data_IF_693712289938
#
_entry.id   IF_693712289938
#
_cell.length_a   1.000
_cell.length_b   1.000
_cell.length_c   1.000
_cell.angle_alpha   90.00
_cell.angle_beta   90.00
_cell.angle_gamma   90.00
#
_symmetry.space_group_name_H-M   'P 1'
#
loop_
_entity.id
_entity.type
_entity.pdbx_description
1 polymer ?
#
# COMPACT_ATOMS: atom_id res chain seq x y z
N UNK A 1 -8.03 17.81 12.09
CA UNK A 1 -8.40 17.74 10.87
C UNK A 1 -8.80 15.97 10.32
N UNK A 2 -8.04 15.20 10.60
CA UNK A 2 -7.94 13.61 10.62
C UNK A 2 -9.15 13.21 11.22
N UNK A 3 -9.64 13.56 12.51
CA UNK A 3 -10.23 13.49 13.48
C UNK A 3 -11.78 13.31 12.65
N UNK A 4 -11.52 14.17 11.94
CA UNK A 4 -12.90 14.70 11.42
C UNK A 4 -13.13 13.69 10.15
N UNK A 5 -12.37 13.45 9.54
CA UNK A 5 -12.36 12.53 8.43
C UNK A 5 -12.43 10.68 8.31
N UNK A 6 -11.80 10.47 9.56
CA UNK A 6 -11.89 9.28 10.21
C UNK A 6 -13.17 8.94 11.22
N UNK A 7 -13.76 9.93 11.76
CA UNK A 7 -14.92 10.10 12.83
C UNK A 7 -16.14 10.33 11.72
N UNK A 8 -16.11 11.05 10.66
CA UNK A 8 -17.33 11.43 9.83
C UNK A 8 -17.68 10.64 8.69
N UNK A 9 -16.56 9.89 8.25
CA UNK A 9 -16.72 8.92 7.00
C UNK A 9 -16.08 7.45 7.00
N UNK A 10 -16.45 6.49 6.39
CA UNK A 10 -16.26 5.34 6.38
C UNK A 10 -14.32 5.05 5.60
N UNK A 11 -13.80 4.95 6.96
CA UNK A 11 -12.40 4.46 6.28
C UNK A 11 -12.04 3.35 5.93
N UNK A 12 -11.12 2.97 5.00
CA UNK A 12 -10.17 1.58 4.66
C UNK A 12 -8.88 1.64 4.68
N UNK A 13 -8.44 0.63 5.39
CA UNK A 13 -6.58 0.36 5.62
C UNK A 13 -6.77 -0.14 4.35
N UNK A 14 -5.61 0.24 3.42
CA UNK A 14 -4.78 0.09 2.25
C UNK A 14 -3.29 -0.20 2.68
N UNK A 15 -3.12 -1.90 2.63
CA UNK A 15 -1.59 -2.41 2.79
C UNK A 15 -1.15 -2.45 1.16
N UNK A 16 -0.05 -1.77 0.85
CA UNK A 16 0.16 -1.86 -0.52
C UNK A 16 1.72 -2.20 -0.37
N UNK A 17 1.44 -3.74 -1.16
CA UNK A 17 2.75 -4.34 -1.67
C UNK A 17 3.65 -4.88 -0.89
N UNK A 18 3.13 -5.42 0.78
CA UNK A 18 4.18 -5.97 1.92
C UNK A 18 4.14 -6.97 1.01
N UNK A 19 4.89 -7.49 0.52
CA UNK A 19 5.71 -8.71 -0.15
C UNK A 19 7.03 -8.69 -0.09
N UNK A 20 7.29 -10.74 0.34
CA UNK A 20 8.96 -10.88 0.17
C UNK A 20 9.66 -10.35 -1.21
N UNK A 21 8.96 -10.42 -2.36
CA UNK A 21 9.66 -10.36 -3.26
C UNK A 21 9.98 -8.92 -3.66
N UNK A 22 9.28 -7.53 -3.24
CA UNK A 22 9.23 -6.48 -3.24
C UNK A 22 11.24 -6.11 -2.84
N UNK A 23 11.32 -6.44 -1.13
CA UNK A 23 12.46 -6.37 -0.59
C UNK A 23 13.63 -6.94 -1.31
N UNK A 24 13.22 -8.44 -1.82
CA UNK A 24 14.48 -9.51 -2.53
C UNK A 24 14.58 -8.50 -3.93
N UNK A 25 13.48 -7.96 -4.72
CA UNK A 25 13.68 -7.43 -5.76
C UNK A 25 14.65 -6.07 -5.75
N UNK A 26 14.54 -5.44 -4.23
CA UNK A 26 14.98 -3.87 -4.17
C UNK A 26 15.51 -3.77 -2.55
N UNK A 27 16.68 -4.85 -2.37
CA UNK A 27 16.93 -4.82 -1.21
C UNK A 27 17.19 -3.50 -0.16
N UNK A 28 17.71 -2.27 -1.19
CA UNK A 28 17.36 -0.44 -0.18
C UNK A 28 15.85 -0.86 0.23
N UNK A 29 15.14 -1.16 -0.60
CA UNK A 29 14.16 -0.79 -0.05
C UNK A 29 13.45 -1.51 1.04
N UNK A 30 13.81 -3.02 1.57
CA UNK A 30 13.67 -3.75 2.28
C UNK A 30 14.66 -3.15 3.55
N UNK A 31 15.84 -2.91 3.64
CA UNK A 31 17.05 -2.26 4.62
C UNK A 31 16.23 -1.07 5.16
N UNK A 32 15.75 -0.54 4.28
CA UNK A 32 15.10 0.87 4.52
C UNK A 32 13.74 0.62 5.36
N UNK A 33 12.64 -0.42 5.28
CA UNK A 33 11.51 -0.48 5.29
C UNK A 33 11.81 -1.09 7.33
N UNK A 34 12.92 -1.91 6.84
CA UNK A 34 13.08 -2.70 8.70
C UNK A 34 13.81 -1.30 9.36
N UNK A 35 14.55 -0.51 8.85
CA UNK A 35 15.39 1.06 9.42
C UNK A 35 14.18 1.82 10.24
N UNK A 36 12.64 2.16 9.75
CA UNK A 36 12.08 2.77 9.96
C UNK A 36 10.70 1.88 10.70
N UNK A 37 11.21 0.49 10.54
CA UNK A 37 10.01 -0.45 11.13
C UNK A 37 8.53 -0.29 11.22
N UNK A 38 8.55 -0.17 9.77
CA UNK A 38 7.15 -0.20 9.20
C UNK A 38 6.10 -1.34 9.41
N UNK A 39 6.94 -2.67 9.89
CA UNK A 39 6.02 -3.48 9.79
C UNK A 39 5.46 -3.49 11.19
N UNK A 40 6.00 -3.78 12.46
CA UNK A 40 5.02 -3.62 13.05
C UNK A 40 4.13 -2.42 13.63
N UNK A 41 4.89 -0.59 12.47
CA UNK A 41 2.97 -0.35 12.76
C UNK A 41 2.30 -0.36 11.58
N UNK A 42 2.60 -0.86 10.84
CA UNK A 42 1.46 -1.14 9.75
C UNK A 42 0.14 -2.07 10.33
N UNK A 43 1.20 -3.29 11.20
CA UNK A 43 0.41 -4.24 12.06
C UNK A 43 -0.85 -3.80 13.09
N UNK A 44 -0.11 -2.80 13.67
CA UNK A 44 -0.79 -1.88 14.74
C UNK A 44 -1.71 -1.42 14.46
N UNK A 45 -1.90 -0.78 13.39
CA UNK A 45 -2.44 0.10 12.36
C UNK A 45 -3.88 -0.65 12.02
N UNK A 46 -3.98 -1.94 11.46
CA UNK A 46 -4.79 -2.78 10.78
C UNK A 46 -4.75 -3.61 12.20
N UNK A 47 -4.78 -3.87 13.05
CA UNK A 47 -5.72 -4.33 14.14
C UNK A 47 -6.58 -3.43 14.58
N UNK A 48 -6.26 -2.00 14.69
CA UNK A 48 -6.97 -0.70 14.99
C UNK A 48 -8.22 -0.79 14.30
N UNK A 49 -8.08 -0.89 13.10
CA UNK A 49 -8.75 -1.13 11.64
C UNK A 49 -10.01 -2.35 12.19
N UNK A 50 -9.72 -3.29 12.20
CA UNK A 50 -10.08 -4.37 12.31
C UNK A 50 -10.82 -4.34 13.53
N UNK A 51 -10.34 -3.71 14.39
CA UNK A 51 -11.03 -3.91 16.19
C UNK A 51 -12.38 -2.81 15.89
N UNK A 52 -12.14 -1.62 15.10
CA UNK A 52 -12.95 -0.84 14.38
C UNK A 52 -14.47 -1.30 13.82
N UNK A 53 -13.97 -2.43 13.21
CA UNK A 53 -14.79 -3.11 12.05
C UNK A 53 -14.80 -2.53 10.76
N UNK A 54 -13.75 -1.83 10.72
CA UNK A 54 -13.36 -0.90 9.13
C UNK A 54 -12.19 -1.83 8.31
N UNK A 55 -12.53 -2.04 7.38
CA UNK A 55 -12.06 -2.58 6.00
C UNK A 55 -10.44 -2.51 5.88
N UNK A 56 -9.66 -3.92 6.42
CA UNK A 56 -8.37 -3.79 5.82
C UNK A 56 -8.01 -4.32 4.47
N UNK A 57 -7.40 -3.63 3.56
CA UNK A 57 -7.63 -4.64 2.12
C UNK A 57 -5.96 -4.40 1.88
N UNK A 58 -5.48 -5.54 1.19
CA UNK A 58 -4.51 -5.89 0.91
C UNK A 58 -4.28 -5.89 -0.48
N UNK A 59 -3.06 -5.26 -1.58
CA UNK A 59 -3.05 -4.74 -2.83
C UNK A 59 -1.74 -5.33 -3.26
N UNK A 60 -1.44 -6.50 -3.18
CA UNK A 60 -0.57 -7.41 -3.34
C UNK A 60 -0.50 -7.54 -5.25
N UNK A 61 1.34 -7.66 -5.66
CA UNK A 61 1.10 -8.03 -7.19
C UNK A 61 1.60 -9.61 -7.04
N UNK A 62 0.75 -9.89 -8.22
CA UNK A 62 0.76 -11.43 -8.17
C UNK A 62 0.97 -11.96 -9.89
N UNK A 63 1.97 -12.12 -10.35
CA UNK A 63 2.16 -12.21 -11.63
C UNK A 63 1.72 -13.72 -11.92
N UNK A 64 1.20 -13.90 -13.12
CA UNK A 64 0.85 -14.94 -13.77
C UNK A 64 2.67 -15.83 -14.29
N UNK A 65 2.22 -17.16 -13.81
CA UNK A 65 3.71 -18.30 -13.97
C UNK A 65 4.70 -17.94 -15.59
N UNK A 66 3.55 -17.36 -16.53
CA UNK A 66 3.89 -17.46 -17.65
C UNK A 66 4.22 -16.27 -18.28
N UNK A 67 4.20 -15.02 -17.38
CA UNK A 67 3.95 -13.41 -17.61
C UNK A 67 3.96 -13.15 -18.73
N UNK A 68 3.02 -13.68 -19.46
CA UNK A 68 1.96 -13.48 -20.50
C UNK A 68 1.87 -12.19 -20.61
N UNK A 69 1.28 -11.00 -19.50
CA UNK A 69 0.56 -10.27 -19.50
C UNK A 69 1.59 -9.06 -18.79
N UNK A 70 2.77 -9.52 -18.81
CA UNK A 70 3.95 -8.42 -18.40
C UNK A 70 4.83 -8.30 -20.03
N UNK A 71 4.29 -6.95 -19.94
CA UNK A 71 5.25 -5.98 -21.11
C UNK A 71 6.51 -5.45 -20.73
N UNK A 72 7.42 -5.82 -22.04
CA UNK A 72 8.86 -4.88 -21.73
C UNK A 72 8.39 -3.70 -22.07
N UNK A 73 7.66 -2.87 -20.87
CA UNK A 73 7.92 -1.35 -21.42
C UNK A 73 8.19 -0.14 -20.38
N UNK A 74 9.02 -0.86 -19.29
CA UNK A 74 9.36 -0.44 -18.16
C UNK A 74 10.54 -1.00 -17.58
N UNK A 75 11.13 -0.15 -16.58
CA UNK A 75 12.33 -0.90 -15.87
C UNK A 75 11.95 -2.01 -15.55
N UNK A 76 11.37 -1.67 -14.67
CA UNK A 76 10.37 -2.46 -13.55
C UNK A 76 10.12 -3.88 -13.89
N UNK A 77 9.60 -3.63 -15.30
CA UNK A 77 8.91 -4.93 -15.90
C UNK A 77 9.83 -5.41 -16.40
N UNK A 78 10.57 -5.08 -16.99
CA UNK A 78 12.50 -5.69 -17.63
C UNK A 78 12.85 -6.58 -16.53
N UNK A 79 12.75 -6.01 -15.19
CA UNK A 79 13.55 -6.57 -14.03
C UNK A 79 12.32 -7.89 -13.68
N UNK A 80 11.21 -7.73 -13.50
CA UNK A 80 10.31 -8.81 -13.41
C UNK A 80 10.53 -9.97 -14.14
N UNK A 81 10.56 -9.63 -15.76
CA UNK A 81 10.68 -10.75 -16.86
C UNK A 81 12.03 -11.57 -16.69
N UNK A 82 12.89 -10.77 -16.23
CA UNK A 82 14.27 -11.22 -16.20
C UNK A 82 14.67 -12.27 -15.10
N UNK A 83 14.12 -11.78 -13.66
CA UNK A 83 14.03 -12.42 -12.05
C UNK A 83 13.08 -13.27 -12.10
N UNK A 84 11.89 -12.94 -12.77
CA UNK A 84 10.64 -14.32 -12.54
C UNK A 84 10.54 -13.86 -11.07
N UNK A 85 10.08 -12.63 -10.45
CA UNK A 85 10.09 -12.17 -9.25
C UNK A 85 8.74 -12.10 -9.11
N UNK A 86 7.85 -12.35 -8.12
CA UNK A 86 6.73 -12.04 -7.87
C UNK A 86 5.72 -13.12 -8.30
N UNK A 87 5.63 -14.21 -8.82
CA UNK A 87 5.15 -15.22 -9.40
C UNK A 87 4.06 -16.01 -8.69
N UNK A 88 2.77 -15.88 -8.42
CA UNK A 88 1.74 -16.38 -8.14
C UNK A 88 1.86 -17.79 -7.04
N UNK A 89 2.10 -18.04 -6.08
CA UNK A 89 2.38 -19.17 -5.50
C UNK A 89 3.97 -19.66 -5.47
N UNK A 90 4.58 -18.42 -5.33
CA UNK A 90 5.80 -18.57 -5.48
C UNK A 90 6.63 -18.11 -3.92
N UNK A 91 7.35 -18.18 -3.07
CA UNK A 91 7.82 -17.36 -1.87
C UNK A 91 8.23 -15.82 -2.19
N UNK A 92 8.60 -15.42 -3.36
CA UNK A 92 8.20 -14.29 -3.34
C UNK A 92 6.90 -13.54 -3.92
N UNK A 93 5.96 -14.30 -3.66
CA UNK A 93 4.67 -13.48 -4.20
C UNK A 93 3.90 -13.36 -2.35
N UNK A 94 4.75 -14.22 -1.52
CA UNK A 94 3.88 -14.44 0.09
C UNK A 94 4.22 -13.03 0.97
N UNK A 95 3.53 -12.59 1.94
CA UNK A 95 3.45 -11.60 2.39
C UNK A 95 4.65 -11.53 3.36
N UNK A 96 5.43 -10.30 3.92
CA UNK A 96 5.75 -10.36 5.24
C UNK A 96 5.30 -10.59 6.15
N UNK A 97 6.02 -11.34 7.02
CA UNK A 97 5.78 -11.76 7.89
C UNK A 97 4.83 -10.68 9.50
N UNK A 98 3.81 -11.11 9.77
CA UNK A 98 3.03 -9.76 10.55
C UNK A 98 2.37 -9.40 9.66
N UNK A 99 2.47 -9.71 8.58
CA UNK A 99 1.20 -8.50 7.72
C UNK A 99 0.52 -9.48 6.42
N UNK A 100 0.31 -10.82 6.77
CA UNK A 100 -0.48 -11.54 6.14
C UNK A 100 -2.09 -11.50 6.16
N UNK A 101 -2.58 -11.27 5.34
CA UNK A 101 -4.39 -11.38 5.17
C UNK A 101 -4.80 -12.24 6.63
N UNK A 102 -5.57 -11.28 7.35
CA UNK A 102 -7.00 -12.31 8.61
C UNK A 102 -7.64 -12.68 7.49
N UNK A 103 -8.91 -13.40 8.08
CA UNK A 103 -9.78 -14.08 7.21
C UNK A 103 -10.78 -12.95 6.64
N UNK A 104 -11.02 -12.03 7.55
CA UNK A 104 -11.93 -11.01 6.98
C UNK A 104 -11.09 -10.08 6.42
N UNK A 105 -10.24 -9.63 6.32
CA UNK A 105 -9.54 -8.83 5.08
C UNK A 105 -9.52 -9.18 4.00
N UNK A 106 -9.70 -7.93 2.87
CA UNK A 106 -9.52 -8.25 1.26
C UNK A 106 -8.62 -8.22 0.77
N UNK A 107 -8.47 -8.83 -0.45
CA UNK A 107 -7.42 -8.76 -1.59
C UNK A 107 -7.67 -8.55 -2.63
N UNK A 108 -6.98 -7.40 -3.01
CA UNK A 108 -6.73 -6.79 -4.82
C UNK A 108 -6.06 -6.95 -5.03
N UNK A 109 -5.84 -8.17 -5.87
CA UNK A 109 -4.74 -8.18 -6.65
C UNK A 109 -4.34 -7.72 -8.06
N UNK A 110 -3.59 -7.49 -8.42
CA UNK A 110 -3.23 -7.73 -9.36
C UNK A 110 -2.18 -8.31 -10.13
N UNK A 111 -2.12 -8.29 -11.71
CA UNK A 111 -0.93 -9.56 -12.06
C UNK A 111 -0.08 -8.96 -12.87
N UNK A 112 0.03 -7.59 -13.27
CA UNK A 112 0.79 -6.43 -13.76
C UNK A 112 0.47 -4.86 -13.80
N UNK A 113 1.59 -3.96 -14.41
CA UNK A 113 1.45 -3.00 -14.16
C UNK A 113 1.84 -1.94 -12.51
N UNK A 114 1.81 -0.90 -12.53
CA UNK A 114 2.37 -0.55 -11.13
C UNK A 114 1.24 0.06 -10.05
N UNK A 115 0.40 0.38 -10.44
CA UNK A 115 -0.77 0.88 -9.37
C UNK A 115 -2.33 -0.06 -9.32
N UNK A 116 -2.43 -0.02 -8.12
CA UNK A 116 -3.31 -0.69 -7.08
C UNK A 116 -4.83 -0.95 -7.81
N UNK A 117 -4.73 0.28 -8.03
CA UNK A 117 -6.65 1.21 -8.64
C UNK A 117 -6.78 0.38 -9.85
N UNK A 118 -5.32 0.21 -10.76
CA UNK A 118 -5.33 -0.20 -12.34
C UNK A 118 -5.74 -1.46 -12.72
N UNK A 119 -6.79 -1.57 -13.32
CA UNK A 119 -6.96 -3.36 -13.93
C UNK A 119 -7.90 -4.17 -12.88
N UNK A 120 -7.64 -3.50 -10.98
CA UNK A 120 -8.41 -4.27 -10.18
C UNK A 120 -9.79 -3.63 -9.96
N UNK A 121 -10.54 -5.07 -9.08
CA UNK A 121 -11.20 -4.59 -8.07
C UNK A 121 -11.33 -3.74 -7.37
N UNK A 122 -10.43 -3.21 -6.86
CA UNK A 122 -10.24 -2.23 -5.45
C UNK A 122 -11.11 -0.79 -5.62
N UNK A 123 -11.31 0.00 -5.99
CA UNK A 123 -12.35 1.27 -6.40
C UNK A 123 -13.90 0.26 -6.47
N UNK A 124 -13.89 -1.01 -7.07
CA UNK A 124 -15.32 -1.28 -6.95
C UNK A 124 -15.65 -1.68 -5.21
N UNK A 125 -14.81 -2.63 -5.18
CA UNK A 125 -14.49 -3.29 -3.61
C UNK A 125 -14.97 -1.75 -2.48
N UNK A 126 -14.32 -0.52 -2.46
CA UNK A 126 -14.21 0.63 -1.62
C UNK A 126 -15.70 1.05 -1.77
N UNK A 127 -16.16 1.22 -3.44
CA UNK A 127 -17.24 1.83 -3.46
C UNK A 127 -18.74 1.34 -2.84
N UNK A 128 -18.56 -0.41 -2.51
CA UNK A 128 -19.93 -1.10 -2.44
C UNK A 128 -19.79 -0.95 -0.95
N UNK A 129 -18.24 -1.04 -0.44
CA UNK A 129 -18.34 -0.97 0.83
C UNK A 129 -19.01 0.52 1.59
N UNK A 130 -18.89 1.59 0.88
CA UNK A 130 -19.27 3.00 1.36
C UNK A 130 -17.84 3.45 1.67
N UNK A 131 -17.22 3.44 1.25
CA UNK A 131 -15.56 3.95 1.65
C UNK A 131 -15.62 4.93 1.44
N UNK A 132 -15.43 6.41 2.33
CA UNK A 132 -14.96 7.38 1.55
C UNK A 132 -13.24 8.01 1.46
N UNK A 133 -12.91 7.36 2.90
CA UNK A 133 -11.73 8.07 3.14
C UNK A 133 -10.60 6.27 3.25
N UNK A 134 -9.52 6.95 2.32
CA UNK A 134 -8.36 5.45 2.60
C UNK A 134 -7.36 5.97 3.19
N UNK A 135 -6.50 5.13 4.24
CA UNK A 135 -5.29 5.59 4.29
C UNK A 135 -4.02 4.43 3.69
N UNK A 136 -3.69 5.13 3.44
CA UNK A 136 -2.24 4.59 2.65
C UNK A 136 -1.11 4.06 3.45
N UNK A 137 -0.33 2.62 3.53
CA UNK A 137 0.59 1.95 4.28
C UNK A 137 1.42 1.39 3.26
N UNK A 138 1.94 0.84 3.55
CA UNK A 138 3.24 -0.57 2.63
C UNK A 138 4.36 0.81 2.08
N UNK A 139 4.94 -0.07 1.00
CA UNK A 139 6.05 0.35 -0.16
C UNK A 139 5.49 1.30 -1.69
N UNK A 140 5.81 1.42 -2.75
CA UNK A 140 7.24 2.16 -1.86
C UNK A 140 6.37 3.86 -1.81
N UNK A 141 6.80 4.30 -1.10
CA UNK A 141 7.09 6.49 -0.72
C UNK A 141 7.16 6.62 -2.24
N UNK A 142 8.21 6.08 -3.27
CA UNK A 142 9.09 7.01 -4.25
C UNK A 142 7.65 6.45 -5.60
N UNK A 143 6.88 5.32 -5.24
CA UNK A 143 6.05 4.88 -6.64
C UNK A 143 4.18 4.51 -6.05
N UNK A 144 4.22 3.28 -5.78
CA UNK A 144 3.27 3.04 -5.66
C UNK A 144 2.37 3.38 -4.17
N UNK A 145 2.80 4.01 -3.37
CA UNK A 145 1.91 5.48 -2.46
C UNK A 145 1.49 6.51 -3.14
N UNK A 146 2.53 6.92 -3.77
CA UNK A 146 2.05 8.29 -4.56
C UNK A 146 0.80 7.81 -5.97
N UNK A 147 1.13 6.35 -6.39
CA UNK A 147 -0.10 6.12 -7.74
C UNK A 147 -1.13 5.94 -6.90
N UNK A 148 -1.07 5.44 -5.93
CA UNK A 148 -2.72 5.24 -4.94
C UNK A 148 -3.04 6.19 -4.42
N UNK A 149 -2.17 7.67 -4.19
CA UNK A 149 -3.06 8.34 -3.47
C UNK A 149 -3.40 9.38 -4.70
N UNK A 150 -3.11 10.20 -5.54
CA UNK A 150 -2.82 10.36 -7.27
C UNK A 150 -4.51 9.25 -7.46
N UNK A 151 -4.65 8.50 -7.67
CA UNK A 151 -5.77 7.55 -8.24
C UNK A 151 -6.98 7.83 -7.18
N UNK A 152 -6.76 7.60 -6.18
CA UNK A 152 -7.37 8.24 -4.68
C UNK A 152 -8.21 9.35 -4.67
N UNK A 153 -7.54 10.83 -5.11
CA UNK A 153 -7.94 11.85 -5.39
C UNK A 153 -8.95 11.69 -6.60
N UNK A 154 -8.15 10.95 -7.37
CA UNK A 154 -9.02 11.47 -8.44
C UNK A 154 -10.41 10.59 -8.77
N UNK A 155 -10.37 9.58 -7.75
CA UNK A 155 -12.15 9.11 -7.48
C UNK A 155 -12.21 9.29 -6.36
N UNK A 156 -12.25 10.83 -6.54
CA UNK A 156 -13.11 11.24 -4.78
C UNK A 156 -12.50 10.52 -3.32
N UNK A 157 -11.71 9.69 -2.92
CA UNK A 157 -11.22 9.57 -1.73
C UNK A 157 -10.49 10.82 -0.95
N UNK A 158 -10.74 11.04 0.15
CA UNK A 158 -10.16 11.15 1.12
C UNK A 158 -8.90 11.14 1.44
N UNK A 159 -7.62 11.35 0.85
CA UNK A 159 -6.01 10.26 1.11
C UNK A 159 -5.55 11.04 2.37
N UNK A 160 -5.31 9.44 3.21
CA UNK A 160 -4.73 9.74 4.66
C UNK A 160 -2.96 8.97 4.68
N UNK A 161 -2.00 9.62 4.70
CA UNK A 161 -0.59 8.65 5.08
C UNK A 161 0.13 8.91 6.12
N UNK A 162 -0.31 7.95 6.97
CA UNK A 162 0.81 7.75 7.70
C UNK A 162 2.49 7.66 7.51
N UNK A 163 3.22 8.32 7.62
CA UNK A 163 4.34 9.01 7.02
C UNK A 163 5.22 7.87 7.48
N UNK A 164 4.69 7.76 8.99
CA UNK A 164 5.92 6.19 9.61
C UNK A 164 5.65 4.77 9.01
N UNK A 165 4.25 4.85 8.63
CA UNK A 165 4.26 3.70 7.98
C UNK A 165 4.14 3.25 6.55
N UNK A 166 5.06 3.84 5.95
CA UNK A 166 5.52 4.15 4.29
C UNK A 166 7.03 3.73 4.58
N UNK A 167 7.77 3.47 3.23
CA UNK A 167 8.94 3.68 2.68
C UNK A 167 9.38 3.62 1.54
N UNK A 168 10.40 4.13 1.08
CA UNK A 168 11.28 3.82 -0.28
C UNK A 168 12.46 3.37 -0.35
N UNK A 169 13.48 3.39 -1.12
CA UNK A 169 14.55 3.30 -1.01
C UNK A 169 15.57 4.06 -1.11
N UNK A 170 15.30 4.93 -0.52
CA UNK A 170 16.12 6.08 -0.12
C UNK A 170 15.47 7.22 1.06
N UNK A 171 16.05 7.77 2.50
CA UNK A 171 15.32 8.68 3.16
C UNK A 171 15.30 9.54 2.80
N UNK A 172 16.31 10.43 2.04
CA UNK A 172 15.78 11.89 0.84
C UNK A 172 14.98 11.92 0.25
N UNK A 173 15.45 11.24 -0.43
CA UNK A 173 14.55 11.01 -1.32
C UNK A 173 12.88 10.79 -0.77
N UNK A 174 12.82 9.66 -0.10
CA UNK A 174 11.37 9.34 1.10
C UNK A 174 10.96 11.47 1.35
N UNK A 175 12.00 11.69 2.34
CA UNK A 175 11.28 12.85 2.69
C UNK A 175 10.83 13.95 2.11
N UNK A 176 11.67 14.13 0.97
CA UNK A 176 11.14 15.30 -0.56
C UNK A 176 9.95 14.40 -0.96
N UNK A 177 9.71 13.33 -1.35
CA UNK A 177 8.51 12.91 -1.96
C UNK A 177 7.29 13.26 -0.84
N UNK A 178 7.32 13.31 0.33
CA UNK A 178 6.53 13.56 1.23
C UNK A 178 6.35 15.01 1.19
N UNK A 179 7.14 15.37 1.28
CA UNK A 179 6.78 17.01 1.44
C UNK A 179 6.58 17.60 0.00
N UNK A 180 6.81 17.18 -0.88
CA UNK A 180 6.83 18.26 -2.27
C UNK A 180 5.86 17.63 -3.46
N UNK A 181 4.96 16.05 -2.75
CA UNK A 181 4.33 15.31 -4.09
C UNK A 181 3.14 14.87 -2.99
N UNK A 182 3.29 14.09 -1.84
CA UNK A 182 2.16 13.62 -0.97
C UNK A 182 1.22 14.57 -0.31
N UNK A 183 1.73 15.56 0.31
CA UNK A 183 1.25 16.73 0.77
C UNK A 183 0.41 17.50 -0.11
N UNK A 184 0.40 17.46 -1.34
CA UNK A 184 -0.61 18.04 -2.26
C UNK A 184 -2.08 17.33 -2.38
N UNK A 185 -2.08 15.87 -2.11
CA UNK A 185 -3.07 14.92 -2.55
C UNK A 185 -3.31 14.43 -1.20
N UNK A 186 -2.44 14.39 -0.17
CA UNK A 186 -2.76 13.69 0.94
C UNK A 186 -2.57 14.50 1.85
N UNK A 187 -3.67 13.71 3.23
CA UNK A 187 -3.10 14.34 4.70
C UNK A 187 -2.19 13.26 5.60
N UNK A 188 -0.92 14.15 5.69
CA UNK A 188 0.25 13.56 5.76
C UNK A 188 0.31 13.40 7.39
N UNK A 189 0.55 12.27 8.17
CA UNK A 189 0.18 12.33 9.40
C UNK A 189 1.10 11.30 10.13
N UNK A 190 1.31 10.58 11.46
CA UNK A 190 1.59 9.25 11.99
C UNK A 190 0.66 8.27 12.10
N UNK A 191 1.02 7.00 12.29
CA UNK A 191 0.35 6.07 12.97
C UNK A 191 -0.59 5.85 13.98
N UNK A 192 0.30 7.06 15.30
CA UNK A 192 -0.75 7.36 16.56
C UNK A 192 -1.87 7.90 16.30
N UNK A 193 -1.73 9.43 15.49
CA UNK A 193 -2.65 10.31 15.29
C UNK A 193 -4.04 9.56 14.55
N UNK A 194 -3.17 8.19 13.35
CA UNK A 194 -4.59 7.70 13.13
C UNK A 194 -5.43 6.74 13.47
N UNK A 195 -4.76 5.77 14.52
CA UNK A 195 -5.39 5.38 15.68
C UNK A 195 -5.97 6.14 16.73
N UNK A 196 -5.47 7.24 17.53
CA UNK A 196 -6.46 8.14 18.40
C UNK A 196 -7.74 8.85 17.69
N UNK A 197 -7.46 8.91 16.28
CA UNK A 197 -8.44 9.33 15.66
C UNK A 197 -9.58 8.65 15.30
N UNK A 198 -9.30 6.90 15.06
CA UNK A 198 -10.01 6.43 15.50
C UNK A 198 -11.05 5.79 16.47
N UNK A 199 -10.72 6.49 17.79
CA UNK A 199 -11.35 6.59 19.15
C UNK A 199 -10.92 5.02 19.76
#
# INVERSE_FOLDING_TARGET
>A
MIEKLLGSTKAALIINEMQLGNFKMFPALGAEAERRGIVPKIAQLAAAFRAKGLPVIHTPTMHHPNLADVKRNSMIASFVLKTRAMIKGTEDAWYVEGLEPEPDDHVSQRSSGIFAFQGTDLNVRLRRMGVETIVLVGVSSTLGIPGLAFAGVDFAYHVIVPEDCIAGTDQKVHEILVQEQLRIVATITTKDEVIAALG
#
